data_IF_242542028403
#
_entry.id   IF_242542028403
#
_cell.length_a   1.000
_cell.length_b   1.000
_cell.length_c   1.000
_cell.angle_alpha   90.00
_cell.angle_beta   90.00
_cell.angle_gamma   90.00
#
_symmetry.space_group_name_H-M   'P 1'
#
loop_
_entity.id
_entity.type
_entity.pdbx_description
1 polymer ?
#
# COMPACT_ATOMS: atom_id res chain seq x y z
N UNK A 1 8.79 18.11 18.91
CA UNK A 1 7.22 18.63 18.15
C UNK A 1 6.99 17.62 17.02
N UNK A 2 7.80 16.79 16.33
CA UNK A 2 7.86 15.88 15.30
C UNK A 2 7.69 14.71 15.85
N UNK A 3 7.95 14.15 17.04
CA UNK A 3 7.44 12.92 17.71
C UNK A 3 6.42 12.65 17.95
N UNK A 4 5.17 13.91 18.38
CA UNK A 4 3.97 13.58 18.31
C UNK A 4 3.38 13.12 17.48
N UNK A 5 3.02 13.70 15.98
CA UNK A 5 2.53 13.61 14.90
C UNK A 5 3.20 11.93 14.55
N UNK A 6 4.14 11.57 14.94
CA UNK A 6 4.21 9.92 14.65
C UNK A 6 3.97 9.29 15.91
N UNK A 7 3.72 9.71 16.82
CA UNK A 7 3.07 8.72 17.92
C UNK A 7 2.23 8.92 18.73
N UNK A 8 1.17 10.03 18.06
CA UNK A 8 0.02 10.27 18.65
C UNK A 8 -1.48 9.57 18.08
N UNK A 9 -0.98 8.59 17.05
CA UNK A 9 -1.66 8.11 16.11
C UNK A 9 -2.03 6.77 16.89
N UNK A 10 -0.78 6.11 17.37
CA UNK A 10 -0.53 4.28 17.57
C UNK A 10 -1.28 4.31 18.82
N UNK A 11 -2.02 4.62 19.36
CA UNK A 11 -3.12 4.55 20.48
C UNK A 11 -4.13 4.00 20.61
N UNK A 12 -5.08 4.71 19.09
CA UNK A 12 -5.96 4.31 18.47
C UNK A 12 -6.15 2.61 18.22
N UNK A 13 -4.88 1.99 17.83
CA UNK A 13 -5.13 0.88 16.73
C UNK A 13 -3.97 0.35 17.42
N UNK A 14 -4.13 -0.99 17.52
CA UNK A 14 -3.30 -1.93 18.18
C UNK A 14 -2.79 -2.65 17.54
N UNK A 15 -1.75 -2.38 16.68
CA UNK A 15 -1.04 -2.98 15.74
C UNK A 15 0.45 -1.99 16.15
N UNK A 16 0.94 -3.16 15.09
CA UNK A 16 2.53 -2.63 15.73
C UNK A 16 3.44 -1.77 14.60
N UNK A 17 3.72 -0.56 14.87
CA UNK A 17 4.50 0.68 13.75
C UNK A 17 4.91 -0.44 13.05
N UNK A 18 5.84 -1.28 13.34
CA UNK A 18 6.99 -2.11 12.00
C UNK A 18 5.46 -2.58 11.13
N UNK A 19 4.71 -3.62 11.44
CA UNK A 19 3.40 -4.12 10.48
C UNK A 19 3.34 -2.85 9.62
N UNK A 20 2.70 -1.32 10.12
CA UNK A 20 2.13 -0.79 9.35
C UNK A 20 3.26 -0.45 8.58
N UNK A 21 4.55 0.27 8.98
CA UNK A 21 5.87 0.51 8.16
C UNK A 21 6.18 -0.54 6.97
N UNK A 22 6.59 -2.01 7.16
CA UNK A 22 6.76 -2.85 6.73
C UNK A 22 5.79 -3.06 5.35
N UNK A 23 4.49 -2.94 5.45
CA UNK A 23 3.25 -2.80 4.38
C UNK A 23 3.24 -1.55 3.72
N UNK A 24 3.53 -0.46 4.17
CA UNK A 24 3.50 0.49 3.51
C UNK A 24 4.98 0.85 2.70
N UNK A 25 6.11 0.34 3.11
CA UNK A 25 7.36 0.12 2.73
C UNK A 25 7.09 -0.51 1.25
N UNK A 26 6.97 -1.51 1.60
CA UNK A 26 6.89 -2.26 0.60
C UNK A 26 5.61 -1.98 -0.44
N UNK A 27 4.54 -1.20 -0.61
CA UNK A 27 4.13 -0.32 -1.68
C UNK A 27 4.66 0.72 -1.90
N UNK A 28 5.56 1.25 -1.55
CA UNK A 28 6.29 2.86 -1.73
C UNK A 28 7.20 1.86 -3.03
N UNK A 29 7.75 0.82 -2.73
CA UNK A 29 8.64 0.18 -3.34
C UNK A 29 8.73 -0.34 -4.29
N UNK A 30 7.38 -0.43 -4.74
CA UNK A 30 6.85 -1.49 -5.65
C UNK A 30 6.63 -0.09 -6.81
N UNK A 31 5.66 0.77 -5.96
CA UNK A 31 5.57 2.51 -6.80
C UNK A 31 6.62 3.15 -7.25
N UNK A 32 7.96 3.16 -6.57
CA UNK A 32 9.13 3.62 -6.79
C UNK A 32 9.43 2.51 -8.61
N UNK A 33 9.51 1.45 -7.91
CA UNK A 33 10.11 0.80 -9.42
C UNK A 33 9.11 0.57 -10.37
N UNK A 34 8.28 0.60 -10.29
CA UNK A 34 6.97 1.51 -11.59
C UNK A 34 7.34 2.82 -11.90
N UNK A 35 7.49 3.86 -11.65
CA UNK A 35 7.90 4.55 -12.02
C UNK A 35 9.15 4.92 -12.25
N UNK A 36 9.97 3.88 -12.17
CA UNK A 36 11.96 4.13 -12.61
C UNK A 36 11.74 2.99 -13.80
N UNK A 37 10.34 1.84 -14.36
CA UNK A 37 10.25 1.48 -15.33
C UNK A 37 9.64 2.28 -16.63
N UNK A 38 8.80 2.95 -15.81
CA UNK A 38 8.16 3.90 -16.80
C UNK A 38 8.85 5.05 -17.35
N UNK A 39 10.03 5.34 -16.29
CA UNK A 39 10.74 6.83 -16.71
C UNK A 39 11.93 6.15 -18.00
N UNK A 40 12.22 4.76 -17.69
CA UNK A 40 13.44 4.08 -18.72
C UNK A 40 12.49 4.19 -19.98
N UNK A 41 11.65 3.47 -19.37
CA UNK A 41 10.27 3.23 -21.51
C UNK A 41 10.33 5.00 -21.73
N UNK A 42 10.20 5.92 -20.77
CA UNK A 42 9.83 7.06 -22.01
C UNK A 42 11.60 7.47 -22.34
N UNK A 43 12.49 7.22 -22.15
CA UNK A 43 13.65 7.54 -23.00
C UNK A 43 13.77 6.07 -23.87
N UNK A 44 13.46 5.24 -23.36
CA UNK A 44 13.46 3.79 -24.18
C UNK A 44 12.36 2.69 -24.75
N UNK A 45 11.52 3.48 -25.82
CA UNK A 45 9.85 3.94 -26.10
C UNK A 45 9.79 1.80 -26.59
N UNK A 46 10.65 0.87 -26.48
CA UNK A 46 10.95 -0.16 -26.94
C UNK A 46 10.76 -1.70 -25.93
N UNK A 47 11.71 -1.07 -24.68
CA UNK A 47 11.61 -1.24 -23.50
C UNK A 47 11.02 -1.26 -22.55
N UNK A 48 10.55 -2.23 -21.56
CA UNK A 48 9.40 -2.08 -20.63
C UNK A 48 7.50 -1.68 -21.16
N UNK A 49 7.36 -1.96 -21.93
CA UNK A 49 6.16 -1.32 -22.84
C UNK A 49 4.94 -1.51 -21.92
N UNK A 50 4.78 -2.64 -21.57
CA UNK A 50 3.75 -3.18 -20.47
C UNK A 50 3.60 -3.32 -18.89
N UNK A 51 5.78 -3.67 -18.65
CA UNK A 51 6.10 -3.47 -17.83
C UNK A 51 5.37 -2.46 -16.25
N UNK A 52 5.62 -1.52 -16.66
CA UNK A 52 4.83 -0.19 -16.32
C UNK A 52 3.50 -0.26 -15.85
N UNK A 53 2.28 0.08 -16.94
CA UNK A 53 0.97 -0.74 -16.82
C UNK A 53 0.78 -2.01 -15.99
N UNK A 54 1.15 -3.19 -15.84
CA UNK A 54 1.48 -4.39 -15.12
C UNK A 54 1.63 -4.34 -13.67
N UNK A 55 3.03 -3.53 -13.42
CA UNK A 55 3.09 -2.80 -11.88
C UNK A 55 2.27 -1.91 -11.43
N UNK A 56 1.32 -1.25 -12.24
CA UNK A 56 0.29 -0.61 -11.32
C UNK A 56 -0.58 -0.86 -11.21
N UNK A 57 -1.32 -1.86 -11.86
CA UNK A 57 -2.27 -2.77 -11.96
C UNK A 57 -2.46 -3.88 -10.80
N UNK A 58 -1.34 -4.34 -10.81
CA UNK A 58 -0.74 -5.48 -9.23
C UNK A 58 -1.12 -4.75 -8.25
N UNK A 59 -0.41 -3.10 -8.07
CA UNK A 59 -0.46 -2.18 -7.11
C UNK A 59 -1.96 -1.61 -6.41
N UNK A 60 -2.94 -1.52 -7.54
CA UNK A 60 -4.19 -0.86 -7.54
C UNK A 60 -5.11 -2.58 -7.13
N UNK A 61 -4.76 -3.44 -7.52
CA UNK A 61 -5.14 -4.67 -7.27
C UNK A 61 -4.89 -5.19 -5.11
N UNK A 62 -3.63 -4.55 -5.35
CA UNK A 62 -3.00 -4.79 -4.04
C UNK A 62 -4.10 -4.33 -3.26
N UNK A 63 -4.59 -2.95 -3.36
CA UNK A 63 -4.93 -1.92 -2.47
C UNK A 63 -6.52 -1.78 -2.49
N UNK A 64 -7.50 -2.53 -3.94
CA UNK A 64 -8.27 -2.97 -3.28
C UNK A 64 -9.05 -4.25 -2.91
N UNK A 65 -8.06 -5.27 -2.65
CA UNK A 65 -8.26 -6.52 -2.19
C UNK A 65 -7.84 -6.20 -0.28
N UNK A 66 -6.73 -5.36 -0.02
CA UNK A 66 -6.67 -4.92 1.65
C UNK A 66 -7.46 -3.88 1.80
N UNK A 67 -8.18 -3.33 1.20
CA UNK A 67 -9.67 -2.55 1.32
C UNK A 67 -10.63 -3.62 1.59
N UNK A 68 -11.27 -4.28 0.81
CA UNK A 68 -12.19 -5.35 1.13
C UNK A 68 -11.79 -6.36 2.49
N UNK A 69 -10.88 -6.21 2.78
CA UNK A 69 -10.48 -7.63 4.02
C UNK A 69 -10.34 -6.67 5.18
N UNK A 70 -10.61 -5.36 5.13
CA UNK A 70 -10.25 -4.41 6.53
C UNK A 70 -12.16 -4.22 6.78
N UNK A 71 -12.69 -4.05 5.55
CA UNK A 71 -14.35 -4.44 5.55
C UNK A 71 -15.32 -5.20 6.42
N UNK A 72 -14.32 -6.30 5.25
CA UNK A 72 -14.82 -7.75 6.44
C UNK A 72 -14.34 -8.04 7.56
N UNK A 73 -13.37 -7.31 8.37
CA UNK A 73 -13.03 -7.75 9.49
C UNK A 73 -14.03 -6.39 10.13
N UNK A 74 -14.10 -5.45 10.02
CA UNK A 74 -15.47 -4.61 10.59
C UNK A 74 -16.46 -5.02 10.73
N UNK A 75 -17.09 -5.62 9.37
CA UNK A 75 -18.77 -5.98 9.68
C UNK A 75 -18.33 -7.61 10.64
N UNK A 76 -17.45 -8.37 10.09
CA UNK A 76 -17.33 -9.32 11.32
C UNK A 76 -17.03 -8.88 12.72
N UNK A 77 -16.97 -7.75 13.32
CA UNK A 77 -16.34 -6.84 14.78
C UNK A 77 -17.89 -6.74 15.48
N UNK A 78 -19.04 -5.87 14.29
CA UNK A 78 -19.60 -5.65 14.47
C UNK A 78 -21.06 -6.78 14.81
N UNK A 79 -21.00 -7.44 14.04
CA UNK A 79 -22.12 -8.92 14.22
C UNK A 79 -21.86 -9.37 15.63
N UNK A 80 -20.59 -9.44 15.69
CA UNK A 80 -19.98 -10.09 17.26
C UNK A 80 -20.07 -9.53 18.80
N UNK A 81 -20.49 -8.15 18.54
CA UNK A 81 -21.12 -7.60 19.41
C UNK A 81 -22.58 -7.28 19.72
N UNK A 82 -24.03 -7.73 18.89
CA UNK A 82 -25.01 -8.23 18.53
C UNK A 82 -25.35 -8.93 19.34
#
# INVERSE_FOLDING_TARGET
>A
MIRRLFTAHPAAVSETYGEHFGTASGFALKLFLASLACAIHAVLPFLFEKTGSHMINELHDRMVRNRARHAVADTAYAARQS
#
